data_IF_835981320584
#
_entry.id   IF_835981320584
#
_cell.length_a   1.000
_cell.length_b   1.000
_cell.length_c   1.000
_cell.angle_alpha   90.00
_cell.angle_beta   90.00
_cell.angle_gamma   90.00
#
_symmetry.space_group_name_H-M   'P 1'
#
loop_
_entity.id
_entity.type
_entity.pdbx_description
1 polymer ?
#
# COMPACT_ATOMS: atom_id res chain seq x y z
N UNK A 1 28.01 9.59 30.46
CA UNK A 1 27.22 8.19 29.92
C UNK A 1 26.43 8.38 29.25
N UNK A 2 26.84 7.97 27.60
CA UNK A 2 25.67 8.36 26.45
C UNK A 2 25.39 7.03 26.39
N UNK A 3 24.09 6.76 26.39
CA UNK A 3 23.86 5.44 25.67
C UNK A 3 22.93 5.71 24.51
N UNK A 4 23.66 5.42 23.77
CA UNK A 4 23.17 4.83 22.10
C UNK A 4 22.49 4.07 21.52
N UNK A 5 21.29 3.71 21.58
CA UNK A 5 20.73 2.37 21.62
C UNK A 5 20.50 2.62 20.03
N UNK A 6 21.21 2.05 19.27
CA UNK A 6 20.70 1.74 17.76
C UNK A 6 19.23 0.94 17.45
N UNK A 7 18.79 1.03 17.62
CA UNK A 7 17.49 0.59 17.33
C UNK A 7 17.64 -0.06 15.47
N UNK A 8 18.03 -1.15 15.56
CA UNK A 8 18.23 -1.67 13.90
C UNK A 8 16.63 -1.60 13.11
N UNK A 9 16.40 -1.02 12.34
CA UNK A 9 14.58 -0.80 11.71
C UNK A 9 14.69 -1.87 10.65
N UNK A 10 14.70 -3.77 11.21
CA UNK A 10 13.89 -4.52 10.18
C UNK A 10 13.45 -4.25 9.48
N UNK A 11 13.01 -4.00 8.27
CA UNK A 11 12.27 -4.37 7.24
C UNK A 11 11.63 -5.44 7.53
N UNK A 12 10.08 -5.46 8.21
CA UNK A 12 9.18 -7.17 8.06
C UNK A 12 8.75 -7.58 6.88
N UNK A 13 8.13 -6.45 6.21
CA UNK A 13 7.39 -6.61 5.20
C UNK A 13 7.40 -5.98 3.83
N UNK A 14 6.75 -6.18 2.99
CA UNK A 14 6.77 -5.34 1.70
C UNK A 14 5.54 -5.25 0.89
N UNK A 15 5.45 -4.68 -0.32
CA UNK A 15 4.12 -4.47 -0.85
C UNK A 15 5.00 -5.44 -1.78
N UNK A 16 3.64 -5.88 -2.26
CA UNK A 16 4.06 -6.94 -3.70
C UNK A 16 2.60 -7.32 -4.63
N UNK A 17 2.37 -7.48 -5.85
CA UNK A 17 1.83 -7.53 -6.50
C UNK A 17 0.82 -6.31 -6.56
N UNK A 18 1.54 -5.06 -6.65
CA UNK A 18 0.76 -3.52 -7.17
C UNK A 18 0.22 -3.70 -8.30
N UNK A 19 -1.03 -3.40 -8.38
CA UNK A 19 -1.96 -3.42 -9.75
C UNK A 19 -2.89 -2.19 -9.55
N UNK A 20 -2.50 -1.80 -11.00
CA UNK A 20 -3.88 -0.62 -11.25
C UNK A 20 -5.10 -1.08 -12.26
N UNK A 21 -5.99 -1.46 -12.08
CA UNK A 21 -6.83 -0.90 -13.42
C UNK A 21 -7.55 0.24 -13.49
N UNK A 22 -6.99 1.11 -14.68
CA UNK A 22 -7.36 2.58 -14.40
C UNK A 22 -8.84 2.45 -14.97
N UNK A 23 -9.30 1.44 -15.97
CA UNK A 23 -10.35 1.78 -16.85
C UNK A 23 -11.65 1.10 -15.55
N UNK A 24 -11.58 0.35 -15.23
CA UNK A 24 -12.36 -0.18 -13.74
C UNK A 24 -12.06 0.64 -12.72
N UNK A 25 -11.42 1.65 -12.26
CA UNK A 25 -10.95 2.17 -11.30
C UNK A 25 -10.48 1.36 -10.01
N UNK A 26 -9.75 0.50 -10.47
CA UNK A 26 -9.64 -0.64 -9.44
C UNK A 26 -8.15 -0.80 -8.87
N UNK A 27 -7.56 -1.04 -7.34
CA UNK A 27 -6.41 -1.24 -7.03
C UNK A 27 -6.06 -2.32 -6.46
N UNK A 28 -5.02 -3.19 -6.78
CA UNK A 28 -4.91 -4.23 -5.63
C UNK A 28 -3.54 -4.05 -5.20
N UNK A 29 -3.10 -4.91 -4.38
CA UNK A 29 -2.00 -5.13 -3.37
C UNK A 29 -1.61 -5.80 -2.52
N UNK A 30 -0.81 -6.91 -2.37
CA UNK A 30 -0.17 -7.56 -1.49
C UNK A 30 0.64 -7.44 -0.33
N UNK A 31 0.60 -7.85 0.73
CA UNK A 31 1.46 -7.20 1.77
C UNK A 31 2.02 -8.56 2.10
N UNK A 32 3.37 -8.66 1.84
CA UNK A 32 4.34 -10.47 1.86
C UNK A 32 5.04 -9.94 3.42
N UNK A 33 5.23 -11.27 4.23
CA UNK A 33 6.04 -11.15 5.07
C UNK A 33 7.34 -11.61 4.76
N UNK A 34 8.36 -10.53 4.95
CA UNK A 34 10.20 -11.23 3.98
C UNK A 34 10.64 -12.18 4.63
N UNK A 35 10.42 -12.53 5.50
CA UNK A 35 11.06 -13.62 6.04
C UNK A 35 10.27 -14.88 5.65
N UNK A 36 9.01 -14.94 5.53
CA UNK A 36 8.66 -16.09 5.23
C UNK A 36 7.73 -16.10 3.65
N UNK A 37 7.86 -15.10 3.24
CA UNK A 37 7.50 -14.82 1.88
C UNK A 37 6.35 -15.46 1.52
N UNK A 38 5.35 -15.40 2.69
CA UNK A 38 3.48 -15.05 2.48
C UNK A 38 2.81 -14.42 2.73
N UNK A 39 1.97 -14.16 1.90
CA UNK A 39 1.20 -12.95 1.33
C UNK A 39 0.36 -13.09 2.96
N UNK A 40 0.24 -11.67 3.82
CA UNK A 40 -0.66 -11.65 5.11
C UNK A 40 -1.17 -10.57 5.51
N UNK A 41 -1.69 -9.60 3.90
CA UNK A 41 -2.49 -8.81 3.69
C UNK A 41 -2.90 -8.84 1.57
N UNK A 42 -4.57 -9.18 1.96
CA UNK A 42 -4.85 -8.46 0.54
C UNK A 42 -5.23 -7.47 0.59
N UNK A 43 -5.41 -6.16 -0.19
CA UNK A 43 -6.33 -5.18 -0.11
C UNK A 43 -6.33 -4.80 -1.77
N UNK A 44 -7.85 -4.86 -1.63
CA UNK A 44 -8.30 -4.23 -2.96
C UNK A 44 -9.09 -2.84 -3.00
N UNK A 45 -9.20 -2.00 -3.42
CA UNK A 45 -10.10 -0.76 -3.70
C UNK A 45 -10.78 -0.90 -5.01
N UNK A 46 -12.00 -0.11 -4.59
CA UNK A 46 -12.60 -0.42 -5.86
C UNK A 46 -13.31 0.92 -5.80
N UNK A 47 -12.93 2.23 -6.57
CA UNK A 47 -13.01 3.39 -6.35
C UNK A 47 -14.14 3.50 -7.38
N UNK A 48 -15.32 3.17 -7.78
CA UNK A 48 -16.35 3.19 -8.58
C UNK A 48 -17.09 3.43 -7.53
N UNK A 49 -17.27 1.93 -6.74
CA UNK A 49 -18.12 1.67 -5.78
C UNK A 49 -18.26 1.86 -4.53
N UNK A 50 -17.03 2.39 -4.24
CA UNK A 50 -16.03 3.28 -2.97
C UNK A 50 -16.35 2.04 -2.05
N UNK A 51 -15.88 0.77 -2.50
CA UNK A 51 -15.51 -0.47 -1.90
C UNK A 51 -13.98 -0.40 -1.18
N UNK A 52 -13.94 -1.09 -0.25
CA UNK A 52 -12.49 -2.23 0.13
C UNK A 52 -12.60 -2.95 0.53
N UNK A 53 -11.69 -3.78 0.34
CA UNK A 53 -11.80 -5.33 1.05
C UNK A 53 -10.20 -5.92 1.70
N UNK A 54 -10.69 -5.90 2.71
CA UNK A 54 -9.29 -6.59 3.28
C UNK A 54 -9.24 -8.10 3.36
N UNK A 55 -8.72 -8.66 3.23
CA UNK A 55 -8.21 -10.15 3.65
C UNK A 55 -6.76 -10.32 4.17
N UNK A 56 -6.91 -11.17 5.30
CA UNK A 56 -5.42 -11.85 5.96
C UNK A 56 -5.37 -11.73 7.18
N UNK A 57 -4.49 -11.43 7.82
CA UNK A 57 -3.59 -11.11 9.00
C UNK A 57 -3.88 -9.87 10.35
N UNK A 58 -5.49 -9.45 10.01
CA UNK A 58 -5.59 -7.86 9.71
C UNK A 58 -5.22 -7.72 11.56
N UNK A 59 -5.95 -8.90 12.33
CA UNK A 59 -5.43 -8.52 13.96
C UNK A 59 -4.01 -8.85 14.30
N UNK A 60 -2.96 -8.71 13.22
CA UNK A 60 -1.77 -8.84 13.44
C UNK A 60 -1.56 -6.82 13.49
N UNK A 61 -1.95 -6.62 13.16
CA UNK A 61 -2.39 -4.90 12.47
C UNK A 61 -3.06 -4.11 13.36
N UNK A 62 -2.16 -3.09 14.07
CA UNK A 62 -3.57 -2.45 14.80
C UNK A 62 -4.29 -1.84 13.76
N UNK A 63 -5.56 -1.76 14.31
CA UNK A 63 -6.83 -0.69 13.60
C UNK A 63 -6.15 0.76 13.44
N UNK A 64 -5.82 1.48 13.79
CA UNK A 64 -5.22 2.56 13.20
C UNK A 64 -4.04 2.55 12.16
N UNK A 65 -3.20 2.14 12.18
CA UNK A 65 -2.24 1.56 11.37
C UNK A 65 -2.50 0.97 10.14
N UNK A 66 -3.58 -0.07 10.17
CA UNK A 66 -4.39 -0.30 8.96
C UNK A 66 -4.92 0.96 8.52
N UNK A 67 -5.94 1.78 9.24
CA UNK A 67 -6.41 2.75 8.47
C UNK A 67 -5.98 3.94 7.53
N UNK A 68 -5.05 4.04 8.23
CA UNK A 68 -3.71 4.45 7.89
C UNK A 68 -3.17 4.51 6.66
N UNK A 69 -2.77 3.23 6.50
CA UNK A 69 -2.47 3.04 5.29
C UNK A 69 -3.82 2.98 4.25
N UNK A 70 -4.23 2.36 4.64
CA UNK A 70 -5.96 1.99 3.12
C UNK A 70 -6.36 3.56 3.25
N UNK A 71 -6.08 4.65 3.75
CA UNK A 71 -6.32 6.35 3.17
C UNK A 71 -4.98 6.42 2.36
N UNK A 72 -3.88 5.91 2.50
CA UNK A 72 -2.55 6.36 1.95
C UNK A 72 -2.81 5.55 0.34
N UNK A 73 -3.34 4.08 0.52
CA UNK A 73 -3.51 3.52 -0.63
C UNK A 73 -4.55 4.17 -1.55
N UNK A 74 -5.75 4.75 -0.80
CA UNK A 74 -6.66 5.44 -1.44
C UNK A 74 -6.35 6.23 -2.46
N UNK A 75 -5.42 7.39 -1.97
CA UNK A 75 -4.91 8.72 -2.28
C UNK A 75 -4.06 8.33 -3.53
N UNK A 76 -3.30 6.94 -3.42
CA UNK A 76 -2.02 7.12 -4.52
C UNK A 76 -2.81 6.80 -5.89
N UNK A 77 -4.16 5.44 -5.49
CA UNK A 77 -5.01 5.21 -6.43
C UNK A 77 -5.67 6.42 -7.27
N UNK A 78 -6.40 7.28 -6.14
CA UNK A 78 -6.91 8.45 -7.01
C UNK A 78 -5.99 9.44 -7.88
N UNK A 79 -4.48 9.47 -7.33
CA UNK A 79 -4.20 9.92 -7.85
C UNK A 79 -3.93 9.80 -9.31
N UNK A 80 -3.41 8.21 -9.44
CA UNK A 80 -2.88 7.37 -10.56
C UNK A 80 -4.32 7.37 -11.69
N UNK A 81 -5.28 7.70 -10.97
CA UNK A 81 -6.45 7.54 -12.37
C UNK A 81 -7.02 8.71 -12.01
N UNK A 82 -6.98 9.99 -11.72
CA UNK A 82 -7.26 11.34 -12.68
C UNK A 82 -6.00 11.77 -13.27
N UNK A 83 -4.94 11.50 -13.07
CA UNK A 83 -3.64 11.90 -14.09
C UNK A 83 -3.09 10.51 -14.97
N UNK A 84 -4.36 9.37 -15.09
CA UNK A 84 -3.93 8.52 -15.90
C UNK A 84 -2.51 7.76 -15.74
N UNK A 85 -1.90 7.93 -14.85
CA UNK A 85 -0.60 7.25 -14.27
C UNK A 85 -0.68 5.71 -14.61
N UNK A 86 0.19 4.79 -15.58
CA UNK A 86 -0.05 3.80 -16.03
C UNK A 86 0.91 3.31 -15.25
N UNK A 87 1.98 3.85 -14.24
CA UNK A 87 3.38 2.60 -14.06
C UNK A 87 4.17 3.69 -12.74
N UNK A 88 4.93 3.04 -11.83
CA UNK A 88 5.44 3.43 -10.94
C UNK A 88 6.42 4.60 -11.68
N UNK A 89 7.13 4.62 -12.54
CA UNK A 89 7.65 5.94 -12.80
C UNK A 89 7.21 7.38 -13.29
N UNK A 90 5.70 6.93 -14.09
CA UNK A 90 5.24 8.19 -13.91
C UNK A 90 4.36 8.69 -12.30
N UNK A 91 4.37 7.71 -11.47
CA UNK A 91 3.74 8.12 -10.28
C UNK A 91 4.87 8.61 -10.08
N UNK A 92 5.86 8.33 -9.61
CA UNK A 92 7.04 9.30 -9.05
C UNK A 92 7.45 10.51 -9.71
N UNK A 93 7.34 10.69 -10.89
CA UNK A 93 7.59 11.34 -11.56
C UNK A 93 6.32 12.95 -11.16
N UNK A 94 4.87 12.33 -10.98
CA UNK A 94 4.24 13.40 -10.71
C UNK A 94 4.22 13.56 -9.23
N UNK A 95 4.69 12.71 -8.23
CA UNK A 95 5.37 13.04 -6.62
C UNK A 95 6.16 13.89 -6.49
N UNK A 96 7.02 14.12 -7.60
CA UNK A 96 8.55 14.66 -7.45
C UNK A 96 8.31 16.23 -8.14
N UNK A 97 7.35 16.23 -8.66
CA UNK A 97 6.58 17.72 -9.12
C UNK A 97 5.55 18.36 -8.43
N UNK A 98 5.02 18.26 -7.84
CA UNK A 98 3.98 18.54 -6.61
C UNK A 98 4.32 18.34 -4.99
#
# INVERSE_FOLDING_TARGET
MEYTTTYKLELSERFDYVTIDLDKQFFYIEVVNLQSNITVLKISINLQKDETMVEGNIIHYDTFHVDALLQGLKYVARTCIDHNLKNQKELFAFLEEN
#
